data_IF_288835982250
#
_entry.id   IF_288835982250
#
_cell.length_a   1.000
_cell.length_b   1.000
_cell.length_c   1.000
_cell.angle_alpha   90.00
_cell.angle_beta   90.00
_cell.angle_gamma   90.00
#
_symmetry.space_group_name_H-M   'P 1'
#
loop_
_entity.id
_entity.type
_entity.pdbx_description
1 polymer ?
#
# COMPACT_ATOMS: atom_id res chain seq x y z
N UNK A 1 16.94 -17.29 -1.97
CA UNK A 1 15.56 -16.87 -2.64
C UNK A 1 14.99 -15.86 -2.30
N UNK A 2 14.72 -14.47 -3.21
CA UNK A 2 14.46 -13.08 -3.08
C UNK A 2 13.06 -13.01 -2.49
N UNK A 3 13.09 -12.95 -1.52
CA UNK A 3 11.60 -12.27 -0.92
C UNK A 3 11.37 -11.67 -1.97
N UNK A 4 9.97 -11.77 -2.55
CA UNK A 4 9.54 -10.93 -3.61
C UNK A 4 8.35 -10.16 -2.92
N UNK A 5 8.74 -8.64 -2.72
CA UNK A 5 7.97 -7.88 -2.26
C UNK A 5 7.01 -7.86 -3.10
N UNK A 6 5.70 -8.09 -2.61
CA UNK A 6 4.49 -7.80 -3.55
C UNK A 6 4.06 -6.61 -3.82
N UNK A 7 4.02 -5.75 -4.75
CA UNK A 7 3.92 -4.60 -5.45
C UNK A 7 2.17 -4.36 -5.27
N UNK A 8 1.82 -3.45 -4.58
CA UNK A 8 0.40 -3.35 -4.42
C UNK A 8 0.47 -2.12 -4.59
N UNK A 9 -1.34 -1.03 -4.33
CA UNK A 9 -1.59 0.03 -4.13
C UNK A 9 -2.15 0.48 -2.59
N UNK A 10 -1.22 1.00 -1.66
CA UNK A 10 -1.55 1.26 -0.27
C UNK A 10 -1.79 2.82 -0.30
N UNK A 11 -3.22 3.08 0.53
CA UNK A 11 -3.56 4.50 1.00
C UNK A 11 -3.04 4.60 2.52
N UNK A 12 -2.79 6.16 2.46
CA UNK A 12 -2.60 6.84 3.58
C UNK A 12 -3.41 6.66 4.95
N UNK A 13 -3.11 6.27 6.04
CA UNK A 13 -4.56 6.28 6.92
C UNK A 13 -5.46 7.27 7.23
N UNK A 14 -4.26 8.66 7.58
CA UNK A 14 -4.82 10.03 7.93
C UNK A 14 -4.84 10.85 6.91
N UNK A 15 -4.55 10.96 5.42
CA UNK A 15 -4.94 12.00 4.51
C UNK A 15 -5.95 11.35 3.65
N UNK A 16 -6.04 9.86 2.81
CA UNK A 16 -6.15 8.84 2.05
C UNK A 16 -5.54 9.09 0.82
N UNK A 17 -3.79 9.38 0.79
CA UNK A 17 -3.41 9.84 -0.17
C UNK A 17 -2.64 8.33 -0.73
N UNK A 18 -2.95 7.96 -2.03
CA UNK A 18 -2.58 6.61 -2.84
C UNK A 18 -1.03 6.76 -3.09
N UNK A 19 -0.32 5.51 -2.92
CA UNK A 19 0.93 5.19 -3.20
C UNK A 19 1.18 3.91 -3.90
N UNK A 20 2.10 3.99 -4.95
CA UNK A 20 2.27 2.03 -5.05
C UNK A 20 3.40 1.62 -3.90
N UNK A 21 3.19 0.69 -3.12
CA UNK A 21 3.46 0.30 -1.96
C UNK A 21 4.22 -0.97 -2.32
N UNK A 22 5.08 -1.51 -1.17
CA UNK A 22 5.70 -2.86 -1.13
C UNK A 22 5.06 -3.21 0.05
N UNK A 23 4.62 -4.76 0.14
CA UNK A 23 4.38 -5.41 1.35
C UNK A 23 5.39 -6.36 1.77
N UNK A 24 6.06 -5.82 2.68
CA UNK A 24 7.00 -6.07 3.65
C UNK A 24 6.91 -7.08 4.36
N UNK A 25 6.20 -7.26 5.20
CA UNK A 25 5.64 -8.00 5.81
C UNK A 25 4.05 -8.67 5.71
N UNK A 26 2.74 -9.59 6.25
CA UNK A 26 1.67 -9.73 6.10
C UNK A 26 1.21 -8.69 6.79
N UNK A 27 0.40 -7.42 5.97
CA UNK A 27 -0.17 -6.95 6.98
C UNK A 27 0.00 -5.24 6.91
N UNK A 28 1.83 -5.36 6.88
CA UNK A 28 3.18 -4.11 6.78
C UNK A 28 3.02 -3.37 5.00
N UNK A 29 2.57 -2.65 4.64
CA UNK A 29 2.98 -1.77 3.57
C UNK A 29 4.05 -0.60 3.93
N UNK A 30 5.01 -0.15 2.68
CA UNK A 30 5.57 1.06 2.97
C UNK A 30 5.41 1.59 1.14
N UNK A 31 5.49 3.08 0.86
CA UNK A 31 5.33 3.27 -0.17
C UNK A 31 6.34 3.18 -0.81
N UNK A 32 6.64 3.30 -2.00
CA UNK A 32 8.14 3.06 -3.15
C UNK A 32 8.10 4.80 -3.28
N UNK A 33 9.35 5.02 -3.44
CA UNK A 33 9.61 6.60 -4.00
C UNK A 33 9.72 7.39 -2.24
N UNK A 34 9.20 7.20 -1.66
CA UNK A 34 8.50 7.96 -0.19
C UNK A 34 9.42 7.29 0.82
N UNK A 35 10.44 7.29 1.15
CA UNK A 35 10.96 6.92 2.57
C UNK A 35 10.31 7.32 3.71
N UNK A 36 9.96 8.09 4.09
CA UNK A 36 9.80 8.93 5.20
C UNK A 36 8.32 9.04 5.06
N UNK A 37 7.71 8.40 4.18
CA UNK A 37 5.81 7.98 4.56
C UNK A 37 5.28 9.30 3.68
N UNK A 38 4.36 9.64 4.20
CA UNK A 38 3.11 10.30 3.31
C UNK A 38 3.66 12.19 3.67
N UNK A 39 3.43 12.57 2.71
CA UNK A 39 3.32 13.98 2.64
C UNK A 39 2.74 15.06 3.93
N UNK A 40 1.99 14.35 4.41
CA UNK A 40 0.98 14.54 5.67
C UNK A 40 2.01 14.08 6.78
N UNK A 41 2.86 13.48 6.72
CA UNK A 41 3.11 13.47 8.14
C UNK A 41 2.73 11.36 8.34
N UNK A 42 2.28 11.08 8.46
CA UNK A 42 1.60 9.43 8.34
C UNK A 42 3.10 8.60 7.86
N UNK A 43 2.82 7.86 8.84
CA UNK A 43 3.46 6.15 8.14
C UNK A 43 2.72 5.15 8.12
N UNK A 44 1.39 5.34 8.24
CA UNK A 44 0.46 4.25 8.30
C UNK A 44 -0.29 3.98 7.05
N UNK A 45 -0.24 2.83 6.87
CA UNK A 45 -0.79 2.38 5.01
C UNK A 45 -1.32 1.19 5.46
N UNK A 46 -2.72 1.61 4.54
CA UNK A 46 -3.82 0.16 4.30
C UNK A 46 -3.59 -0.25 3.07
N UNK A 47 -3.73 -1.94 2.34
CA UNK A 47 -3.53 -1.68 1.47
C UNK A 47 -5.59 -1.43 0.41
N UNK A 48 -5.36 -0.72 -0.62
CA UNK A 48 -6.92 -0.73 -1.41
C UNK A 48 -6.94 -2.27 -1.86
N UNK A 49 -8.14 -2.45 -1.61
CA UNK A 49 -8.10 -3.78 -1.75
C UNK A 49 -8.53 -3.71 -3.48
N UNK A 50 -8.01 -4.19 -4.49
CA UNK A 50 -8.20 -4.86 -5.81
C UNK A 50 -9.38 -6.02 -5.89
N UNK A 51 -10.62 -5.48 -5.13
CA UNK A 51 -11.31 -6.90 -5.61
C UNK A 51 -11.92 -6.79 -7.16
N UNK A 52 -10.93 -6.96 -7.95
CA UNK A 52 -11.48 -7.73 -9.33
C UNK A 52 -12.33 -9.28 -9.15
N UNK A 53 -12.84 -9.20 -8.28
CA UNK A 53 -14.71 -10.01 -7.73
C UNK A 53 -15.46 -9.43 -8.05
N UNK A 54 -15.57 -8.19 -8.72
CA UNK A 54 -16.63 -7.92 -9.45
C UNK A 54 -17.24 -9.38 -10.65
N UNK A 55 -18.24 -9.65 -9.37
CA UNK A 55 -19.35 -10.45 -10.48
C UNK A 55 -19.79 -10.03 -10.96
N UNK A 56 -19.66 -10.08 -12.21
CA UNK A 56 -20.78 -9.43 -13.43
C UNK A 56 -21.89 -10.69 -13.57
N UNK A 57 -22.61 -10.10 -13.12
CA UNK A 57 -24.05 -10.52 -13.22
C UNK A 57 -24.34 -10.82 -14.78
#
# INVERSE_FOLDING_TARGET
MSEENRRTIAMCEECGALYAAFEITAGEFRPIGQRDGCQCGCTEFTPVDDDSGLSLD
#
